data_IF_266747288976
#
_entry.id   IF_266747288976
#
_cell.length_a   1.000
_cell.length_b   1.000
_cell.length_c   1.000
_cell.angle_alpha   90.00
_cell.angle_beta   90.00
_cell.angle_gamma   90.00
#
_symmetry.space_group_name_H-M   'P 1'
#
loop_
_entity.id
_entity.type
_entity.pdbx_description
1 polymer ?
#
# COMPACT_ATOMS: atom_id res chain seq x y z
N UNK A 1 18.52 -15.86 -14.16
CA UNK A 1 17.61 -15.03 -14.84
C UNK A 1 16.33 -15.63 -14.11
N UNK A 2 15.32 -15.01 -14.87
CA UNK A 2 14.10 -15.38 -14.38
C UNK A 2 13.78 -16.77 -15.02
N UNK A 3 14.46 -17.01 -16.23
CA UNK A 3 14.09 -18.35 -17.21
C UNK A 3 14.80 -19.12 -16.48
N UNK A 4 15.75 -19.11 -15.58
CA UNK A 4 16.55 -19.83 -14.82
C UNK A 4 15.84 -20.80 -13.58
N UNK A 5 15.31 -19.81 -13.07
CA UNK A 5 14.41 -19.69 -12.00
C UNK A 5 13.39 -20.86 -12.03
N UNK A 6 12.44 -20.33 -13.86
CA UNK A 6 11.19 -21.37 -14.01
C UNK A 6 11.97 -22.62 -14.36
N UNK A 7 12.77 -22.77 -14.95
CA UNK A 7 13.41 -24.49 -15.19
C UNK A 7 14.01 -24.69 -13.70
N UNK A 8 14.20 -24.29 -13.10
CA UNK A 8 14.41 -24.83 -11.72
C UNK A 8 13.86 -25.05 -10.77
N UNK A 9 12.17 -24.39 -10.70
CA UNK A 9 11.26 -25.20 -10.11
C UNK A 9 10.34 -25.90 -10.88
N UNK A 10 9.98 -25.98 -12.23
CA UNK A 10 9.57 -26.91 -12.82
C UNK A 10 10.33 -28.44 -12.81
N UNK A 11 11.97 -28.37 -12.24
CA UNK A 11 12.64 -29.58 -12.37
C UNK A 11 11.86 -29.77 -10.36
N UNK A 12 12.06 -28.93 -9.67
CA UNK A 12 11.55 -28.99 -8.18
C UNK A 12 10.24 -29.72 -7.54
N UNK A 13 9.39 -29.12 -8.43
CA UNK A 13 8.24 -29.29 -8.60
C UNK A 13 7.78 -30.52 -9.29
N UNK A 14 8.66 -31.85 -9.42
CA UNK A 14 8.16 -32.95 -10.40
C UNK A 14 8.76 -34.04 -9.68
N UNK A 15 8.06 -34.57 -9.83
CA UNK A 15 8.39 -36.20 -9.58
C UNK A 15 10.22 -37.02 -10.15
N UNK A 16 10.20 -36.33 -10.79
CA UNK A 16 11.12 -36.32 -12.12
C UNK A 16 12.48 -35.96 -11.36
N UNK A 17 12.66 -35.34 -10.16
CA UNK A 17 13.52 -34.40 -9.64
C UNK A 17 14.58 -34.93 -9.22
N UNK A 18 16.04 -35.52 -9.57
CA UNK A 18 17.14 -35.95 -9.10
C UNK A 18 17.57 -34.45 -7.97
N UNK A 19 17.23 -35.17 -6.81
CA UNK A 19 17.88 -34.21 -6.03
C UNK A 19 19.34 -35.34 -5.57
N UNK A 20 20.39 -34.72 -5.47
CA UNK A 20 21.74 -35.53 -4.85
C UNK A 20 21.40 -35.56 -3.35
N UNK A 21 22.27 -36.20 -2.47
CA UNK A 21 22.34 -36.09 -0.62
C UNK A 21 22.16 -34.67 -0.33
N UNK A 22 23.05 -34.10 -0.77
CA UNK A 22 22.65 -32.32 -0.03
C UNK A 22 21.66 -31.99 0.03
N UNK A 23 20.24 -32.31 -0.79
CA UNK A 23 18.94 -31.91 -0.90
C UNK A 23 17.97 -32.33 -0.10
N UNK A 24 18.23 -33.35 0.46
CA UNK A 24 17.16 -34.43 1.22
C UNK A 24 16.60 -33.44 2.21
N UNK A 25 16.29 -31.79 2.65
CA UNK A 25 15.55 -31.45 3.82
C UNK A 25 15.16 -30.12 2.41
N UNK A 26 15.58 -30.19 1.28
CA UNK A 26 14.41 -29.44 0.36
C UNK A 26 13.04 -29.53 0.02
N UNK A 27 12.94 -31.03 -0.34
CA UNK A 27 11.40 -31.02 -0.85
C UNK A 27 11.08 -31.92 0.40
N UNK A 28 11.03 -31.82 1.58
CA UNK A 28 10.29 -32.18 3.07
C UNK A 28 9.27 -31.10 3.13
N UNK A 29 8.13 -31.55 3.02
CA UNK A 29 6.94 -30.61 3.41
C UNK A 29 7.30 -30.41 5.04
N UNK A 30 7.05 -28.83 5.29
CA UNK A 30 7.37 -28.21 6.66
C UNK A 30 6.37 -28.95 8.00
N UNK A 31 5.08 -29.61 7.52
CA UNK A 31 4.34 -30.16 7.73
C UNK A 31 5.38 -31.47 8.39
N UNK A 32 5.63 -31.88 7.79
CA UNK A 32 6.75 -32.94 8.35
C UNK A 32 7.58 -32.82 9.50
N UNK A 33 8.02 -31.95 10.02
CA UNK A 33 8.54 -31.52 11.07
C UNK A 33 7.61 -30.58 12.03
N UNK A 34 6.41 -30.83 12.15
CA UNK A 34 5.45 -29.88 12.56
C UNK A 34 4.06 -30.49 13.39
N UNK A 35 4.09 -31.92 12.59
CA UNK A 35 2.96 -32.70 12.67
C UNK A 35 3.73 -34.12 13.68
N UNK A 36 2.42 -34.98 14.17
CA UNK A 36 2.87 -36.32 14.18
C UNK A 36 1.07 -36.73 14.44
N UNK A 37 0.66 -37.85 13.80
CA UNK A 37 0.17 -38.75 13.22
C UNK A 37 -0.96 -37.58 12.31
N UNK A 38 -0.35 -36.72 11.57
CA UNK A 38 -1.62 -35.75 10.89
C UNK A 38 -1.96 -34.88 12.09
N UNK A 39 -1.37 -34.60 12.96
CA UNK A 39 -1.48 -33.15 13.86
C UNK A 39 -0.54 -32.62 14.16
N UNK A 40 -1.11 -30.59 14.02
CA UNK A 40 -0.12 -29.90 14.94
C UNK A 40 0.36 -30.69 15.93
N UNK A 41 1.67 -30.77 16.58
CA UNK A 41 1.72 -31.05 17.76
C UNK A 41 2.67 -29.94 18.87
N UNK A 42 2.79 -28.80 17.92
CA UNK A 42 3.84 -27.54 18.51
C UNK A 42 2.55 -26.68 19.13
N UNK A 43 3.02 -26.23 20.21
CA UNK A 43 2.42 -25.14 21.00
C UNK A 43 2.07 -23.78 20.48
N UNK A 44 3.11 -23.36 19.47
CA UNK A 44 3.57 -22.51 18.40
C UNK A 44 4.46 -22.58 17.57
N UNK A 45 3.54 -21.91 16.41
CA UNK A 45 4.09 -21.98 14.93
C UNK A 45 5.04 -20.00 14.62
N UNK A 46 6.17 -19.88 14.63
CA UNK A 46 6.71 -18.66 14.41
C UNK A 46 6.73 -18.24 12.42
N UNK A 47 6.13 -17.45 12.37
CA UNK A 47 5.81 -17.28 10.99
C UNK A 47 7.16 -16.50 10.51
N UNK A 48 8.18 -16.67 9.70
CA UNK A 48 9.26 -15.89 8.93
C UNK A 48 9.15 -14.58 8.81
N UNK A 49 8.13 -14.35 8.56
CA UNK A 49 7.76 -12.58 8.18
C UNK A 49 7.20 -11.95 8.84
N UNK A 50 6.94 -12.91 10.14
CA UNK A 50 6.60 -11.92 11.66
C UNK A 50 7.61 -12.69 13.16
N UNK A 51 8.89 -12.74 12.60
CA UNK A 51 9.36 -13.63 13.58
C UNK A 51 9.86 -12.88 14.55
N UNK A 52 10.11 -11.33 14.42
CA UNK A 52 10.57 -10.43 15.30
C UNK A 52 9.78 -10.64 16.19
N UNK A 53 8.22 -10.30 16.48
CA UNK A 53 7.04 -10.40 17.03
C UNK A 53 6.72 -11.84 17.89
N UNK A 54 6.76 -12.71 16.93
CA UNK A 54 6.44 -13.97 17.39
C UNK A 54 7.59 -14.45 18.44
N UNK A 55 8.69 -14.42 17.69
CA UNK A 55 9.64 -14.51 19.47
C UNK A 55 9.43 -13.57 20.43
N UNK A 56 9.18 -12.35 20.23
CA UNK A 56 8.26 -12.07 21.66
C UNK A 56 7.35 -12.54 22.49
N UNK A 57 6.25 -12.99 22.10
CA UNK A 57 5.27 -13.80 22.07
C UNK A 57 6.01 -15.30 22.72
N UNK A 58 6.41 -15.75 22.07
CA UNK A 58 7.25 -17.08 22.71
C UNK A 58 7.95 -16.30 24.27
N UNK A 59 9.28 -15.69 23.77
CA UNK A 59 9.58 -14.86 25.26
C UNK A 59 8.93 -14.87 26.09
N UNK A 60 7.53 -13.90 26.28
CA UNK A 60 6.73 -13.43 26.66
C UNK A 60 6.19 -14.77 27.63
N UNK A 61 5.71 -15.81 26.70
CA UNK A 61 5.08 -17.25 27.51
C UNK A 61 5.77 -17.97 28.39
N UNK A 62 7.39 -17.66 27.84
CA UNK A 62 8.15 -18.69 28.42
C UNK A 62 8.86 -18.00 29.69
N UNK A 63 8.52 -16.68 30.01
CA UNK A 63 9.06 -16.05 31.36
C UNK A 63 9.90 -15.67 30.84
N UNK A 64 10.65 -15.52 29.56
CA UNK A 64 12.33 -15.19 29.38
C UNK A 64 12.21 -13.32 28.84
N UNK A 65 12.82 -12.75 29.67
CA UNK A 65 13.10 -11.11 29.44
C UNK A 65 14.00 -10.68 28.76
N UNK A 66 14.26 -9.37 28.26
CA UNK A 66 15.33 -8.75 27.25
C UNK A 66 16.31 -9.68 26.35
N UNK A 67 15.63 -10.58 25.47
CA UNK A 67 16.27 -11.42 24.53
C UNK A 67 15.99 -10.84 23.13
N UNK A 68 17.02 -10.47 22.33
CA UNK A 68 17.09 -9.95 21.13
C UNK A 68 17.06 -11.26 20.14
N UNK A 69 16.35 -11.22 19.23
CA UNK A 69 16.37 -12.37 18.06
C UNK A 69 17.97 -11.91 17.01
N UNK A 70 18.77 -13.22 17.66
CA UNK A 70 20.28 -12.78 16.78
C UNK A 70 20.13 -12.84 15.76
N UNK A 71 20.70 -11.29 14.72
CA UNK A 71 20.82 -11.48 13.24
C UNK A 71 22.16 -11.88 12.78
N UNK A 72 21.80 -13.46 12.19
CA UNK A 72 23.15 -14.05 11.81
C UNK A 72 22.74 -14.18 10.01
N UNK A 73 24.24 -14.44 9.00
CA UNK A 73 24.31 -14.03 7.67
C UNK A 73 22.84 -13.17 6.98
N UNK A 74 22.62 -11.92 8.01
CA UNK A 74 21.93 -11.29 7.13
C UNK A 74 23.03 -10.07 5.97
N UNK A 75 24.27 -10.33 6.08
CA UNK A 75 24.58 -9.27 5.29
C UNK A 75 24.56 -9.62 2.97
N UNK A 76 24.34 -10.77 2.94
CA UNK A 76 23.61 -11.18 1.27
C UNK A 76 22.10 -11.00 1.44
N UNK A 77 22.48 -9.33 0.75
CA UNK A 77 21.53 -9.01 -0.02
C UNK A 77 21.80 -8.85 -1.42
N UNK A 78 21.39 -9.36 -1.99
CA UNK A 78 21.64 -9.50 -3.87
C UNK A 78 20.92 -7.37 -4.29
N UNK A 79 21.97 -6.82 -4.42
CA UNK A 79 21.73 -5.48 -5.09
C UNK A 79 20.21 -5.10 -5.77
N UNK A 80 19.71 -6.57 -6.76
CA UNK A 80 18.48 -6.37 -7.20
C UNK A 80 17.73 -7.28 -7.35
N UNK A 81 17.63 -7.80 -5.64
CA UNK A 81 16.46 -8.27 -5.40
C UNK A 81 14.71 -7.84 -5.52
N UNK A 82 14.64 -8.77 -6.73
CA UNK A 82 12.85 -8.49 -6.74
C UNK A 82 11.84 -9.20 -5.93
N UNK A 83 10.66 -8.52 -5.57
CA UNK A 83 9.98 -9.14 -5.02
C UNK A 83 9.65 -10.30 -5.94
N UNK A 84 9.13 -11.53 -4.88
CA UNK A 84 9.41 -12.89 -5.19
C UNK A 84 8.24 -13.25 -6.47
N UNK A 85 6.79 -12.25 -6.16
CA UNK A 85 5.73 -12.07 -7.38
C UNK A 85 6.38 -12.02 -8.74
N UNK A 86 7.25 -11.55 -8.79
CA UNK A 86 8.15 -10.81 -10.12
C UNK A 86 8.66 -12.22 -10.80
N UNK A 87 9.20 -13.40 -10.11
CA UNK A 87 9.46 -14.48 -11.10
C UNK A 87 8.69 -15.50 -10.99
N UNK A 88 6.77 -15.33 -10.74
CA UNK A 88 5.94 -16.24 -10.98
C UNK A 88 5.21 -16.00 -12.00
N UNK A 89 4.97 -16.64 -13.09
CA UNK A 89 3.78 -16.61 -13.85
C UNK A 89 2.16 -17.48 -13.40
N UNK A 90 1.30 -17.35 -13.86
CA UNK A 90 0.12 -17.72 -13.37
C UNK A 90 0.25 -19.98 -13.06
N UNK A 91 0.88 -19.85 -14.20
CA UNK A 91 1.81 -21.42 -14.08
C UNK A 91 2.61 -21.85 -13.11
N UNK A 92 3.33 -21.30 -12.48
CA UNK A 92 4.84 -21.34 -11.60
C UNK A 92 3.51 -21.41 -10.31
N UNK A 93 2.49 -20.32 -10.08
CA UNK A 93 1.79 -20.16 -9.31
C UNK A 93 1.03 -21.71 -8.92
N UNK A 94 0.49 -21.68 -9.53
CA UNK A 94 -0.49 -23.35 -9.61
C UNK A 94 0.30 -24.76 -9.22
N UNK A 95 1.81 -24.30 -10.26
CA UNK A 95 2.59 -25.52 -9.95
C UNK A 95 3.20 -25.88 -8.49
N UNK A 96 3.32 -24.80 -7.99
CA UNK A 96 3.56 -24.52 -6.47
C UNK A 96 2.60 -24.70 -5.49
N UNK A 97 1.23 -24.17 -5.81
CA UNK A 97 0.10 -24.94 -5.03
C UNK A 97 0.06 -26.34 -5.13
N UNK A 98 0.14 -27.03 -5.72
CA UNK A 98 -0.25 -27.99 -6.28
C UNK A 98 0.84 -28.63 -5.47
N UNK A 99 2.37 -28.74 -5.38
CA UNK A 99 3.44 -29.16 -4.46
C UNK A 99 3.20 -29.39 -3.07
N UNK A 100 3.23 -28.08 -3.15
CA UNK A 100 3.37 -27.43 -1.54
C UNK A 100 1.73 -27.13 -0.52
N UNK A 101 0.53 -27.56 -1.00
CA UNK A 101 -1.14 -27.94 -1.15
C UNK A 101 -0.89 -28.00 0.37
N UNK A 102 -0.45 -28.99 1.05
CA UNK A 102 -0.83 -29.14 2.73
C UNK A 102 -0.48 -28.37 3.25
N UNK A 103 1.10 -27.69 3.04
CA UNK A 103 1.75 -26.60 3.95
C UNK A 103 1.11 -25.34 3.60
N UNK A 104 0.65 -25.01 2.47
CA UNK A 104 0.30 -24.08 2.30
C UNK A 104 -1.52 -23.60 3.34
N UNK A 105 -2.36 -25.15 3.21
CA UNK A 105 -3.29 -25.42 3.75
C UNK A 105 -3.27 -24.95 5.28
N UNK A 106 -2.30 -25.39 5.54
CA UNK A 106 -1.91 -26.07 7.16
C UNK A 106 -1.38 -24.42 8.13
N UNK A 107 -0.65 -23.75 7.11
CA UNK A 107 0.32 -22.65 7.90
C UNK A 107 -0.31 -21.40 7.13
N UNK A 108 -1.57 -21.84 6.39
CA UNK A 108 -2.85 -20.41 5.80
C UNK A 108 -2.33 -19.14 5.19
N UNK A 109 -0.69 -19.83 4.02
CA UNK A 109 -0.09 -19.32 3.05
C UNK A 109 -1.12 -18.89 2.11
N UNK A 110 -1.04 -17.43 1.93
CA UNK A 110 -1.52 -17.51 0.64
C UNK A 110 -0.83 -16.37 -0.65
N UNK A 111 -0.91 -17.10 -1.67
CA UNK A 111 -0.11 -15.84 -3.04
C UNK A 111 -0.91 -15.00 -3.26
N UNK A 112 0.04 -13.90 -2.52
CA UNK A 112 -0.76 -12.06 -2.84
C UNK A 112 0.10 -11.70 -3.86
N UNK A 113 -0.62 -11.60 -5.03
CA UNK A 113 0.13 -10.73 -5.64
C UNK A 113 0.24 -9.26 -4.85
N UNK A 114 1.49 -9.18 -4.49
CA UNK A 114 1.38 -7.78 -3.70
C UNK A 114 1.89 -7.23 -5.24
N UNK A 115 0.96 -6.05 -5.51
CA UNK A 115 1.63 -5.06 -6.60
C UNK A 115 2.52 -4.51 -6.12
N UNK A 116 3.96 -4.72 -6.18
CA UNK A 116 5.08 -4.04 -5.40
C UNK A 116 5.15 -2.99 -6.58
N UNK A 117 4.87 -1.77 -5.71
CA UNK A 117 4.60 -0.10 -6.43
C UNK A 117 6.35 -0.17 -6.26
N UNK A 118 7.34 -0.60 -7.53
CA UNK A 118 8.49 0.23 -7.58
C UNK A 118 7.78 1.82 -7.84
N UNK A 119 8.49 2.32 -7.13
CA UNK A 119 9.12 3.72 -7.29
C UNK A 119 9.99 3.84 -7.94
N UNK A 120 9.86 3.91 -9.59
CA UNK A 120 11.08 3.87 -10.21
C UNK A 120 11.72 5.58 -10.24
N UNK A 121 10.15 6.64 -10.06
CA UNK A 121 10.51 8.18 -9.81
C UNK A 121 9.50 8.99 -8.78
N UNK A 122 9.44 9.97 -8.74
CA UNK A 122 8.56 10.84 -8.27
C UNK A 122 7.82 10.96 -9.60
N UNK A 123 6.08 11.01 -9.15
CA UNK A 123 5.34 11.60 -10.03
C UNK A 123 5.14 12.49 -10.41
N UNK A 124 5.60 13.79 -9.49
CA UNK A 124 5.63 15.04 -9.26
C UNK A 124 6.92 15.49 -8.49
N UNK A 125 7.51 16.42 -9.26
CA UNK A 125 8.66 16.86 -8.28
C UNK A 125 8.58 18.48 -7.92
N UNK A 126 8.93 19.15 -6.98
CA UNK A 126 9.18 20.23 -6.87
C UNK A 126 9.31 21.89 -8.60
N UNK A 127 10.27 20.45 -9.28
CA UNK A 127 10.69 21.01 -10.43
C UNK A 127 9.24 21.15 -11.74
N UNK A 128 8.95 20.31 -11.32
CA UNK A 128 7.57 20.27 -12.11
C UNK A 128 6.46 21.47 -11.86
N UNK A 129 6.21 21.16 -10.68
CA UNK A 129 5.18 22.28 -10.54
C UNK A 129 5.65 24.19 -10.27
N UNK A 130 5.00 24.26 -11.77
CA UNK A 130 5.89 26.11 -11.96
C UNK A 130 5.31 26.70 -11.11
N UNK A 131 4.18 26.23 -10.51
CA UNK A 131 3.23 27.69 -9.88
C UNK A 131 3.67 27.41 -7.81
N UNK A 132 4.39 28.10 -7.77
CA UNK A 132 4.91 28.68 -5.96
C UNK A 132 4.97 27.99 -5.09
N UNK A 133 6.00 27.25 -4.74
CA UNK A 133 6.91 26.69 -3.52
C UNK A 133 7.38 25.53 -3.78
N UNK A 134 8.10 25.21 -3.35
CA UNK A 134 9.45 23.94 -2.47
C UNK A 134 8.69 22.70 -2.16
N UNK A 135 7.26 22.97 -2.04
CA UNK A 135 6.91 22.07 -0.89
C UNK A 135 5.74 21.11 -1.33
N UNK A 136 5.83 19.72 -1.71
CA UNK A 136 4.61 18.46 -1.77
C UNK A 136 4.44 17.90 -0.86
N UNK A 137 3.11 18.12 -0.36
CA UNK A 137 2.98 17.50 0.67
C UNK A 137 1.10 16.76 0.69
N UNK A 138 0.72 15.65 1.50
CA UNK A 138 -0.69 15.56 1.59
C UNK A 138 -1.40 14.67 -0.06
N UNK A 139 -0.24 14.42 -0.68
CA UNK A 139 -1.24 13.51 -1.67
C UNK A 139 -2.53 12.37 -1.70
N UNK A 140 -3.55 12.65 -2.38
CA UNK A 140 -4.78 11.95 -2.52
C UNK A 140 -5.16 11.43 -3.62
N UNK A 141 -4.86 10.32 -4.06
CA UNK A 141 -5.29 9.94 -5.75
C UNK A 141 -6.36 9.08 -5.77
N UNK A 142 -7.36 9.55 -6.82
CA UNK A 142 -8.53 8.68 -7.10
C UNK A 142 -8.09 8.32 -8.83
N UNK A 143 -9.07 7.60 -8.89
CA UNK A 143 -9.82 7.20 -10.30
C UNK A 143 -10.67 8.07 -10.69
N UNK A 144 -11.04 9.21 -11.32
CA UNK A 144 -12.24 9.28 -12.12
C UNK A 144 -13.63 8.60 -12.05
N UNK A 145 -14.36 8.74 -11.86
CA UNK A 145 -16.07 8.02 -11.63
C UNK A 145 -16.20 8.13 -12.99
N UNK A 146 -16.65 7.11 -13.85
CA UNK A 146 -17.48 7.30 -14.67
C UNK A 146 -18.68 8.31 -15.31
N UNK A 147 -19.19 8.45 -13.90
CA UNK A 147 -20.28 9.49 -14.07
C UNK A 147 -19.96 11.30 -14.06
N UNK A 148 -18.82 11.45 -13.66
CA UNK A 148 -17.85 12.66 -14.24
C UNK A 148 -17.89 13.18 -15.46
N UNK A 149 -18.80 14.16 -15.49
CA UNK A 149 -18.26 14.32 -17.43
C UNK A 149 -17.52 15.25 -17.30
N UNK A 150 -16.73 15.12 -18.58
CA UNK A 150 -15.95 15.67 -19.57
C UNK A 150 -14.67 15.66 -18.58
N UNK A 151 -14.00 14.93 -17.68
CA UNK A 151 -12.60 14.55 -16.70
C UNK A 151 -11.33 15.03 -17.65
N UNK A 152 -11.07 15.46 -16.62
CA UNK A 152 -9.49 16.17 -17.55
C UNK A 152 -8.70 14.72 -17.43
N UNK A 153 -9.19 13.53 -16.74
CA UNK A 153 -7.99 12.94 -17.12
C UNK A 153 -8.49 11.76 -16.54
N UNK A 154 -8.23 10.18 -16.92
CA UNK A 154 -8.70 8.97 -15.55
C UNK A 154 -8.45 9.00 -14.62
N UNK A 155 -7.18 9.50 -13.87
CA UNK A 155 -6.68 9.83 -12.39
C UNK A 155 -6.54 10.90 -12.18
N UNK A 156 -6.95 11.47 -11.10
CA UNK A 156 -7.07 12.96 -10.23
C UNK A 156 -6.39 12.80 -8.78
N UNK A 157 -4.60 13.39 -9.03
CA UNK A 157 -3.86 13.21 -7.90
C UNK A 157 -3.95 14.99 -7.37
N UNK A 158 -4.81 14.71 -6.09
CA UNK A 158 -4.57 15.87 -5.23
C UNK A 158 -3.79 15.95 -4.45
N UNK A 159 -2.73 17.50 -4.08
CA UNK A 159 -1.97 17.38 -3.27
C UNK A 159 -1.67 18.79 -2.75
N UNK A 160 -1.22 19.31 -1.53
CA UNK A 160 -1.04 20.66 -1.54
C UNK A 160 0.65 20.92 -1.30
N UNK A 161 0.47 22.77 -1.14
CA UNK A 161 1.32 23.42 -0.34
C UNK A 161 1.40 23.02 1.32
N UNK A 162 2.36 23.02 1.97
CA UNK A 162 2.32 22.80 3.71
C UNK A 162 1.59 23.96 4.43
N UNK A 163 2.08 25.39 3.58
CA UNK A 163 1.40 26.58 3.95
C UNK A 163 0.37 26.70 2.46
N UNK A 164 -0.35 26.05 1.77
CA UNK A 164 -1.02 26.54 0.69
C UNK A 164 -2.26 27.56 0.91
N UNK A 165 -2.54 28.51 0.11
CA UNK A 165 -3.42 28.70 -0.40
C UNK A 165 -4.76 28.59 -1.21
N UNK A 166 -4.17 27.17 -2.13
CA UNK A 166 -5.30 26.31 -2.37
C UNK A 166 -4.39 25.01 -2.31
N UNK A 167 -5.59 23.78 -2.76
CA UNK A 167 -5.74 22.52 -3.01
C UNK A 167 -4.94 22.56 -4.32
N UNK A 168 -3.72 21.70 -4.91
CA UNK A 168 -3.18 21.46 -5.67
C UNK A 168 -3.78 20.58 -6.54
N UNK A 169 -3.84 20.26 -7.89
CA UNK A 169 -4.51 18.88 -8.54
C UNK A 169 -3.24 18.76 -9.99
N UNK A 170 -3.02 17.43 -9.94
CA UNK A 170 -2.51 17.32 -11.29
C UNK A 170 -3.05 15.90 -11.80
N UNK A 171 -3.93 15.48 -13.07
CA UNK A 171 -4.73 14.58 -13.96
C UNK A 171 -3.52 13.91 -14.61
N UNK A 172 -4.04 12.36 -15.07
CA UNK A 172 -3.41 11.81 -16.22
C UNK A 172 -4.94 10.32 -16.77
N UNK A 173 -4.15 10.51 -17.89
CA UNK A 173 -4.73 9.02 -18.30
C UNK A 173 -4.11 7.54 -17.86
N UNK A 174 -2.83 7.75 -17.88
CA UNK A 174 -2.30 6.57 -16.52
C UNK A 174 -1.72 6.65 -15.57
N UNK A 175 -2.11 5.27 -14.46
CA UNK A 175 -1.56 5.53 -12.91
C UNK A 175 -0.25 6.05 -13.12
N UNK A 176 0.55 5.56 -13.95
CA UNK A 176 2.04 5.79 -13.79
C UNK A 176 2.38 7.68 -14.53
N UNK A 177 1.56 8.00 -14.89
CA UNK A 177 1.95 9.25 -15.50
C UNK A 177 1.77 9.43 -16.96
N UNK A 178 2.67 10.23 -17.77
CA UNK A 178 2.86 11.77 -16.90
C UNK A 178 1.77 12.38 -16.57
N UNK A 179 1.72 13.46 -15.51
CA UNK A 179 0.64 13.80 -14.49
C UNK A 179 0.71 15.46 -15.46
N UNK A 180 0.13 15.67 -15.67
CA UNK A 180 -0.54 17.10 -16.22
C UNK A 180 -0.85 18.17 -14.86
N UNK A 181 -0.34 19.37 -14.53
CA UNK A 181 -0.74 20.44 -13.61
C UNK A 181 -1.62 20.93 -14.03
N UNK A 182 -3.15 20.86 -12.85
CA UNK A 182 -4.05 21.54 -13.35
C UNK A 182 -3.50 23.11 -12.35
N UNK A 183 -3.41 24.22 -13.30
CA UNK A 183 -3.07 25.29 -12.64
C UNK A 183 -4.04 26.29 -11.58
N UNK A 184 -4.97 26.23 -12.35
CA UNK A 184 -5.89 26.70 -11.32
C UNK A 184 -6.49 26.11 -10.05
N UNK A 185 -5.29 25.09 -9.10
CA UNK A 185 -5.66 24.29 -8.51
C UNK A 185 -7.70 24.00 -7.88
N UNK A 186 -8.20 23.17 -7.13
CA UNK A 186 -9.45 23.02 -7.25
C UNK A 186 -9.61 23.78 -5.87
N UNK A 187 -9.66 23.00 -5.01
CA UNK A 187 -9.97 24.23 -3.53
C UNK A 187 -9.17 25.72 -3.18
N UNK A 188 -9.55 26.30 -3.35
CA UNK A 188 -9.24 28.27 -2.87
C UNK A 188 -9.40 28.21 -1.15
N UNK A 189 -8.34 28.74 -0.70
CA UNK A 189 -8.22 28.70 0.78
C UNK A 189 -9.52 30.04 1.25
N UNK A 190 -9.78 31.11 -0.11
CA UNK A 190 -10.83 32.43 0.04
C UNK A 190 -12.17 31.70 0.32
N UNK A 191 -12.32 30.24 -0.33
CA UNK A 191 -13.70 29.51 0.08
C UNK A 191 -13.85 28.85 1.24
N UNK A 192 -12.98 29.02 1.91
CA UNK A 192 -13.04 28.45 3.59
C UNK A 192 -13.33 29.02 4.53
N UNK A 193 -13.17 28.62 5.45
CA UNK A 193 -13.47 29.26 6.87
C UNK A 193 -12.38 29.25 7.44
N UNK A 194 -10.98 28.70 6.78
CA UNK A 194 -9.56 28.71 7.36
C UNK A 194 -9.01 30.29 6.94
N UNK A 195 -8.04 30.75 7.91
CA UNK A 195 -7.30 32.07 7.69
C UNK A 195 -6.44 31.88 6.97
N UNK A 196 -5.31 31.23 7.22
CA UNK A 196 -4.05 31.39 6.34
C UNK A 196 -3.14 30.55 5.37
N UNK A 197 -4.00 29.30 5.86
CA UNK A 197 -3.61 27.95 4.71
C UNK A 197 -4.87 26.37 5.00
N UNK A 198 -4.73 25.79 3.60
CA UNK A 198 -5.46 24.81 3.52
C UNK A 198 -4.41 23.60 3.08
N UNK A 199 -4.39 22.53 3.51
CA UNK A 199 -3.50 21.46 3.29
C UNK A 199 -4.12 20.03 3.42
N UNK A 200 -3.09 18.79 2.93
CA UNK A 200 -3.15 17.11 3.07
C UNK A 200 -4.97 17.01 3.17
N UNK A 201 -5.15 16.84 1.47
CA UNK A 201 -6.30 16.39 0.97
C UNK A 201 -6.36 14.86 1.21
N UNK A 202 -7.32 14.46 1.71
CA UNK A 202 -7.53 13.14 1.80
C UNK A 202 -9.23 12.84 1.02
N UNK A 203 -9.09 12.77 -0.15
CA UNK A 203 -9.87 12.45 -1.35
C UNK A 203 -11.14 11.12 -1.60
N UNK A 204 -12.18 10.92 -1.05
CA UNK A 204 -12.96 9.61 -1.32
C UNK A 204 -14.08 9.88 -2.51
N UNK A 205 -15.00 8.65 -2.70
CA UNK A 205 -15.49 9.09 -3.99
C UNK A 205 -16.54 7.91 -3.48
N UNK A 206 -17.81 8.82 -3.25
CA UNK A 206 -19.28 8.55 -2.90
C UNK A 206 -20.19 7.90 -4.01
N UNK A 207 -19.99 6.80 -4.18
CA UNK A 207 -20.69 6.28 -5.24
C UNK A 207 -22.32 6.11 -5.60
N UNK A 208 -23.01 6.13 -4.61
CA UNK A 208 -24.04 6.61 -3.74
C UNK A 208 -24.88 8.03 -3.89
N UNK A 209 -24.09 8.84 -3.71
CA UNK A 209 -24.12 10.31 -3.73
C UNK A 209 -23.72 10.75 -5.23
N UNK A 210 -22.82 10.14 -5.60
CA UNK A 210 -22.40 10.17 -7.13
C UNK A 210 -21.45 11.67 -6.54
N UNK A 211 -20.50 11.87 -5.84
CA UNK A 211 -19.90 12.91 -4.93
C UNK A 211 -18.36 12.55 -4.73
N UNK A 212 -17.48 13.48 -5.40
CA UNK A 212 -15.90 12.96 -5.04
C UNK A 212 -16.20 13.88 -3.63
N UNK A 213 -15.69 13.63 -2.49
CA UNK A 213 -15.72 13.96 -1.00
C UNK A 213 -14.02 14.38 -0.76
N UNK A 214 -13.57 15.79 -0.36
CA UNK A 214 -12.55 16.02 -0.13
C UNK A 214 -12.30 16.30 1.69
N UNK A 215 -11.33 15.55 2.68
CA UNK A 215 -11.23 16.22 4.00
C UNK A 215 -9.72 16.99 3.87
N UNK A 216 -9.92 18.06 4.32
CA UNK A 216 -8.70 18.59 4.09
C UNK A 216 -8.34 19.70 5.84
N UNK A 217 -7.22 19.73 5.72
CA UNK A 217 -7.17 20.86 7.41
C UNK A 217 -6.84 22.37 6.94
N UNK A 218 -7.13 23.23 7.62
CA UNK A 218 -6.24 24.47 7.90
C UNK A 218 -6.45 25.02 9.22
N UNK A 219 -6.07 26.06 9.16
CA UNK A 219 -5.79 27.25 10.46
C UNK A 219 -7.28 27.90 10.63
N UNK A 220 -7.63 27.60 11.99
CA UNK A 220 -8.88 28.78 12.14
C UNK A 220 -8.70 29.31 13.58
N UNK A 221 -9.28 30.42 14.49
CA UNK A 221 -8.82 31.14 15.32
C UNK A 221 -9.37 29.96 16.38
N UNK A 222 -7.48 29.50 17.59
CA UNK A 222 -7.98 28.33 18.40
C UNK A 222 -7.28 27.37 17.69
N UNK A 223 -6.38 27.41 16.24
CA UNK A 223 -5.45 26.47 15.75
C UNK A 223 -5.93 25.92 14.58
N UNK A 224 -5.50 24.50 14.38
CA UNK A 224 -5.66 23.75 12.74
C UNK A 224 -6.93 23.30 13.25
N UNK A 225 -7.82 22.60 12.46
CA UNK A 225 -9.23 21.86 12.29
C UNK A 225 -8.96 21.32 10.77
N UNK A 226 -9.79 20.10 10.89
CA UNK A 226 -10.29 19.23 9.68
C UNK A 226 -11.75 19.66 9.48
N UNK A 227 -11.78 19.97 8.11
CA UNK A 227 -12.93 20.27 7.61
C UNK A 227 -13.25 19.25 5.78
N UNK A 228 -14.59 19.37 5.68
CA UNK A 228 -15.11 18.72 4.66
C UNK A 228 -15.39 19.45 3.51
N UNK A 229 -14.95 18.83 2.12
CA UNK A 229 -15.97 19.71 0.93
C UNK A 229 -16.40 18.40 -0.04
N UNK A 230 -17.01 18.75 -0.60
CA UNK A 230 -17.58 18.19 -1.78
C UNK A 230 -17.59 18.40 -3.03
N UNK A 231 -18.10 17.59 -3.87
CA UNK A 231 -17.50 17.85 -5.49
C UNK A 231 -17.84 16.98 -6.50
N UNK A 232 -19.23 17.17 -7.57
CA UNK A 232 -19.69 16.36 -9.00
C UNK A 232 -18.30 16.22 -9.88
N UNK A 233 -17.70 17.04 -10.04
CA UNK A 233 -16.39 16.94 -11.06
C UNK A 233 -14.98 16.73 -10.06
N UNK A 234 -14.99 16.82 -9.43
CA UNK A 234 -13.57 16.63 -8.81
C UNK A 234 -12.55 17.87 -9.01
N UNK A 235 -13.10 19.32 -8.95
CA UNK A 235 -12.72 20.13 -9.48
C UNK A 235 -12.99 21.12 -9.04
N UNK A 236 -14.57 21.52 -8.89
CA UNK A 236 -14.98 22.44 -8.11
C UNK A 236 -15.73 22.40 -6.81
N UNK A 237 -15.23 22.03 -5.98
CA UNK A 237 -15.27 21.96 -4.51
C UNK A 237 -16.41 22.87 -3.71
N UNK A 238 -17.31 22.47 -3.06
CA UNK A 238 -18.12 23.01 -2.07
C UNK A 238 -17.76 22.81 -0.81
N UNK A 239 -18.09 23.41 0.27
CA UNK A 239 -17.35 23.60 1.58
C UNK A 239 -18.21 23.95 2.64
N UNK A 240 -17.90 23.06 3.79
CA UNK A 240 -18.80 22.96 4.59
C UNK A 240 -17.93 23.86 6.05
N UNK A 241 -18.59 24.89 6.40
CA UNK A 241 -18.18 26.07 7.44
C UNK A 241 -17.59 25.14 9.00
N UNK A 242 -18.47 23.88 9.09
CA UNK A 242 -18.33 23.68 10.61
C UNK A 242 -17.33 22.58 10.38
N UNK A 243 -16.26 22.73 11.47
CA UNK A 243 -14.95 22.40 11.71
C UNK A 243 -15.55 20.87 12.06
N UNK A 244 -14.90 19.08 11.79
CA UNK A 244 -14.61 17.92 11.88
C UNK A 244 -14.51 17.66 13.12
N UNK A 245 -13.17 18.26 13.72
CA UNK A 245 -12.53 18.35 15.07
C UNK A 245 -10.57 18.50 14.89
N UNK A 246 -9.92 17.93 15.16
CA UNK A 246 -8.83 18.28 15.38
C UNK A 246 -8.27 17.70 13.93
N UNK A 247 -7.09 18.69 13.19
CA UNK A 247 -6.30 18.37 12.09
C UNK A 247 -5.76 16.84 11.78
N UNK A 248 -5.41 16.65 10.50
CA UNK A 248 -5.16 15.68 10.13
C UNK A 248 -5.86 14.36 9.69
N UNK A 249 -6.81 14.41 9.76
CA UNK A 249 -7.98 13.61 9.48
C UNK A 249 -7.50 12.50 8.07
N UNK A 250 -7.63 11.51 8.19
CA UNK A 250 -7.62 10.50 7.29
C UNK A 250 -8.60 9.29 7.51
N UNK A 251 -10.26 9.39 6.75
CA UNK A 251 -11.06 8.80 6.62
C UNK A 251 -10.45 7.24 5.56
N UNK A 252 -11.44 6.46 5.99
CA UNK A 252 -11.75 5.30 5.71
C UNK A 252 -13.16 4.66 5.37
N UNK A 253 -13.93 3.97 4.57
CA UNK A 253 -15.18 3.37 4.80
C UNK A 253 -14.83 2.21 5.63
N UNK A 254 -15.53 1.90 6.53
CA UNK A 254 -15.77 0.60 7.72
C UNK A 254 -16.93 0.16 7.77
N UNK A 255 -17.85 -1.12 7.30
CA UNK A 255 -19.32 -1.34 7.35
C UNK A 255 -19.96 -0.04 6.64
N UNK A 256 -20.20 0.04 5.33
CA UNK A 256 -21.03 1.33 4.57
C UNK A 256 -21.00 2.63 5.90
N UNK A 257 -20.15 2.72 6.24
CA UNK A 257 -19.74 4.40 7.03
C UNK A 257 -18.33 4.45 6.70
N UNK A 258 -18.20 6.18 6.46
CA UNK A 258 -17.21 6.60 6.60
C UNK A 258 -17.03 7.33 7.95
#
# INVERSE_FOLDING_TARGET
SVDDFKVFLKKYCSDEAYWGPAHFYVNDLQQNYTTINGKVELDYIAKIESLADDFKVICSTLGISNIDLPRSKSSYKPKDFNHYSEYYDDKQVELVKKYFYDDIREFEYSYNQQIVVRRINPIITTDTIKIGGDNINGPSLIKVPDWVKNPLGKYYLYFAHHQGKHIRMAYSNDIKGPYAIYENGTLQLSKTPCGNHIASPDVHIDEDLKSIIMYYHGDIEGGQKSFISWSDDGINFQVDDKDLGEFYFRVFKYKDKF
#
